data_IF_903691410350
#
_entry.id   IF_903691410350
#
_cell.length_a   1.000
_cell.length_b   1.000
_cell.length_c   1.000
_cell.angle_alpha   90.00
_cell.angle_beta   90.00
_cell.angle_gamma   90.00
#
_symmetry.space_group_name_H-M   'P 1'
#
loop_
_entity.id
_entity.type
_entity.pdbx_description
1 polymer ?
#
# COMPACT_ATOMS: atom_id res chain seq x y z
N UNK A 1 -22.09 6.57 -10.49
CA UNK A 1 -21.53 4.90 -9.67
C UNK A 1 -22.45 4.59 -10.37
N UNK A 2 -21.80 3.04 -10.53
CA UNK A 2 -23.37 1.67 -10.86
C UNK A 2 -23.89 1.23 -9.98
N UNK A 3 -25.08 1.13 -9.56
CA UNK A 3 -25.79 0.66 -8.73
C UNK A 3 -24.84 -0.82 -7.98
N UNK A 4 -24.00 -1.29 -8.71
CA UNK A 4 -23.56 -2.39 -8.07
C UNK A 4 -21.97 -1.46 -6.93
N UNK A 5 -21.68 -0.34 -7.39
CA UNK A 5 -20.62 -0.04 -6.51
C UNK A 5 -21.44 0.76 -5.68
N UNK A 6 -22.60 1.42 -5.57
CA UNK A 6 -23.36 2.17 -4.57
C UNK A 6 -23.95 0.75 -3.47
N UNK A 7 -24.36 -0.34 -4.14
CA UNK A 7 -24.45 -1.62 -2.85
C UNK A 7 -22.97 -1.74 -2.38
N UNK A 8 -22.23 -1.96 -2.62
CA UNK A 8 -20.84 -2.46 -2.46
C UNK A 8 -20.29 -1.33 -1.43
N UNK A 9 -20.56 0.22 -1.63
CA UNK A 9 -19.62 0.70 -0.52
C UNK A 9 -20.48 0.66 0.99
N UNK A 10 -21.81 -0.35 1.08
CA UNK A 10 -22.02 -0.48 2.26
C UNK A 10 -22.07 -1.72 2.84
N UNK A 11 -20.99 -2.97 1.88
CA UNK A 11 -21.08 -4.43 2.27
C UNK A 11 -19.68 -3.88 3.11
N UNK A 12 -19.76 -5.07 4.35
CA UNK A 12 -18.55 -5.32 4.82
C UNK A 12 -17.98 -6.12 4.16
N UNK A 13 -16.59 -5.82 3.91
CA UNK A 13 -15.35 -6.13 3.43
C UNK A 13 -14.51 -7.04 4.11
N UNK A 14 -14.48 -7.46 5.11
CA UNK A 14 -13.73 -8.29 6.10
C UNK A 14 -12.11 -7.27 6.23
N UNK A 15 -11.11 -7.84 5.76
CA UNK A 15 -9.50 -7.26 5.75
C UNK A 15 -9.28 -6.97 4.98
N UNK A 16 -8.38 -5.51 4.81
CA UNK A 16 -7.48 -4.99 3.73
C UNK A 16 -6.08 -5.65 4.12
N UNK A 17 -5.39 -6.71 3.63
CA UNK A 17 -4.45 -7.88 3.89
C UNK A 17 -2.76 -6.89 3.04
N UNK A 18 -2.84 -6.36 2.01
CA UNK A 18 -2.17 -5.93 1.02
C UNK A 18 -2.36 -4.16 0.30
N UNK A 19 -2.06 -3.37 1.54
CA UNK A 19 -1.40 -2.15 1.03
C UNK A 19 -0.63 -1.34 1.64
N UNK A 20 -0.27 -0.60 0.85
CA UNK A 20 1.16 0.50 0.94
C UNK A 20 0.83 1.59 1.54
N UNK A 21 1.81 1.49 2.99
CA UNK A 21 1.24 2.70 3.95
C UNK A 21 1.35 3.74 3.41
N UNK A 22 1.90 4.52 3.09
CA UNK A 22 2.56 5.66 2.37
C UNK A 22 1.40 6.01 1.09
N UNK A 23 0.71 5.07 0.55
CA UNK A 23 -0.14 5.24 -0.95
C UNK A 23 -1.61 4.69 -0.34
N UNK A 24 -1.85 4.44 0.77
CA UNK A 24 -3.29 4.54 1.21
C UNK A 24 -4.13 5.63 1.04
N UNK A 25 -3.96 6.58 1.28
CA UNK A 25 -5.13 7.50 1.42
C UNK A 25 -4.74 8.77 0.37
N UNK A 26 -5.98 9.57 0.30
CA UNK A 26 -6.18 10.78 -0.97
C UNK A 26 -4.88 11.49 -0.27
N UNK A 27 -4.35 11.81 -1.81
CA UNK A 27 -3.26 12.62 -1.64
C UNK A 27 -3.84 14.26 -0.88
N UNK A 28 -4.90 14.99 -0.83
CA UNK A 28 -5.66 15.44 -0.42
C UNK A 28 -5.38 16.16 0.91
N UNK A 29 -5.10 15.19 2.33
CA UNK A 29 -5.09 15.24 3.12
C UNK A 29 -3.29 15.66 3.57
N UNK A 30 -2.74 15.01 2.76
CA UNK A 30 -1.54 15.27 2.67
C UNK A 30 -0.79 16.91 1.98
N UNK A 31 -1.49 16.92 1.27
CA UNK A 31 -1.65 18.66 0.77
C UNK A 31 -1.87 19.73 1.61
N UNK A 32 -3.22 18.97 2.69
CA UNK A 32 -3.80 20.18 3.45
C UNK A 32 -2.83 20.49 4.33
N UNK A 33 -2.19 19.56 5.01
CA UNK A 33 -0.99 19.43 6.07
C UNK A 33 0.00 20.51 5.41
N UNK A 34 0.62 20.04 4.30
CA UNK A 34 1.98 20.97 3.86
C UNK A 34 1.50 22.35 3.59
N UNK A 35 0.32 22.99 3.38
CA UNK A 35 -0.37 24.16 3.50
C UNK A 35 0.04 25.09 4.81
N UNK A 36 -0.43 24.09 5.65
CA UNK A 36 -0.32 24.70 7.00
C UNK A 36 1.13 24.74 7.66
N UNK A 37 2.34 23.50 7.21
CA UNK A 37 3.03 23.33 7.90
C UNK A 37 4.21 24.99 7.08
N UNK A 38 4.74 25.68 7.95
CA UNK A 38 5.67 26.66 7.78
C UNK A 38 6.69 26.60 7.60
N UNK A 39 7.19 25.54 7.77
CA UNK A 39 8.63 24.87 7.77
C UNK A 39 8.71 23.52 6.77
N UNK A 40 7.77 23.37 6.30
CA UNK A 40 7.69 22.99 4.84
C UNK A 40 8.17 23.57 3.45
N UNK A 41 9.10 23.03 3.50
CA UNK A 41 10.14 23.25 1.78
C UNK A 41 9.96 22.50 0.50
N UNK A 42 9.83 23.21 -0.43
CA UNK A 42 9.63 22.16 -1.83
C UNK A 42 10.91 22.69 -2.64
N UNK A 43 11.59 21.99 -3.41
CA UNK A 43 12.37 22.48 -4.83
C UNK A 43 12.55 21.43 -5.69
N UNK A 44 12.76 21.43 -6.78
CA UNK A 44 12.08 20.92 -7.91
C UNK A 44 13.73 20.32 -8.55
N UNK A 45 13.72 19.46 -9.84
CA UNK A 45 14.59 18.63 -10.31
C UNK A 45 15.04 19.92 -11.57
N UNK A 46 13.82 20.44 -11.69
CA UNK A 46 14.34 21.58 -13.15
C UNK A 46 13.32 22.89 -12.78
N UNK A 47 13.12 23.98 -13.46
CA UNK A 47 13.00 25.46 -13.05
C UNK A 47 11.16 25.23 -13.52
N UNK A 48 10.19 25.69 -12.85
CA UNK A 48 9.38 25.57 -13.34
C UNK A 48 8.87 26.95 -14.53
N UNK A 49 8.83 26.04 -15.78
CA UNK A 49 9.03 27.08 -16.92
C UNK A 49 7.02 27.35 -17.50
N UNK A 50 6.70 28.58 -16.84
CA UNK A 50 4.97 28.57 -17.84
C UNK A 50 4.82 28.29 -19.01
N UNK A 51 6.02 27.83 -20.23
CA UNK A 51 5.31 27.56 -21.61
C UNK A 51 5.70 26.43 -22.32
N UNK A 52 5.96 25.24 -21.64
CA UNK A 52 5.97 23.74 -21.59
C UNK A 52 4.47 23.17 -21.23
N UNK A 53 3.40 23.16 -22.55
CA UNK A 53 1.99 22.90 -21.96
C UNK A 53 1.92 20.92 -21.61
N UNK A 54 3.11 20.56 -20.68
CA UNK A 54 3.62 19.26 -20.17
C UNK A 54 4.19 19.50 -18.39
N UNK A 55 3.39 20.20 -17.70
CA UNK A 55 3.52 19.77 -15.89
C UNK A 55 4.34 19.00 -15.46
N UNK A 56 4.47 17.68 -16.50
CA UNK A 56 4.95 16.14 -16.44
C UNK A 56 6.84 16.32 -15.92
N UNK A 57 6.91 17.40 -16.47
CA UNK A 57 8.61 17.63 -16.30
C UNK A 57 9.18 17.93 -15.10
N UNK A 58 8.79 18.82 -13.79
CA UNK A 58 9.58 18.86 -12.89
C UNK A 58 8.54 18.11 -11.71
N UNK A 59 9.82 16.94 -11.24
CA UNK A 59 9.68 16.65 -10.05
C UNK A 59 9.89 16.84 -9.11
N UNK A 60 8.91 17.63 -7.26
CA UNK A 60 9.77 18.37 -6.67
C UNK A 60 9.30 17.21 -5.21
N UNK A 61 10.49 17.71 -4.83
CA UNK A 61 11.21 16.82 -3.45
C UNK A 61 10.54 18.16 -2.12
N UNK A 62 9.76 17.47 -0.55
CA UNK A 62 9.29 18.12 0.63
C UNK A 62 10.82 17.87 1.25
N UNK A 63 10.81 18.99 2.28
CA UNK A 63 11.53 18.60 3.39
C UNK A 63 10.84 19.50 4.43
N UNK A 64 11.06 19.58 5.41
CA UNK A 64 11.09 20.53 7.00
C UNK A 64 12.37 20.75 6.75
N UNK A 65 12.68 22.24 7.03
CA UNK A 65 14.02 22.77 7.97
C UNK A 65 13.34 24.11 9.00
N UNK A 66 14.53 23.56 9.84
CA UNK A 66 14.58 24.52 11.20
C UNK A 66 15.00 26.56 10.56
N UNK A 67 16.32 25.98 9.59
CA UNK A 67 16.56 27.15 9.24
C UNK A 67 17.22 26.86 7.50
N UNK A 68 16.82 27.27 6.31
CA UNK A 68 17.63 26.70 4.77
C UNK A 68 19.02 27.48 4.74
N UNK A 69 20.12 26.34 5.00
CA UNK A 69 21.36 26.66 5.23
C UNK A 69 21.30 27.28 3.72
N UNK A 70 22.42 28.10 3.69
CA UNK A 70 22.35 29.19 2.27
C UNK A 70 22.55 28.45 0.87
N UNK A 71 21.61 28.67 -0.13
CA UNK A 71 22.13 28.05 -1.69
C UNK A 71 23.43 28.24 -1.41
N UNK A 72 24.45 27.01 -2.03
CA UNK A 72 25.64 27.28 -2.59
C UNK A 72 24.98 27.38 -4.05
N UNK A 73 25.97 29.12 -4.87
CA UNK A 73 25.82 28.93 -5.65
C UNK A 73 26.88 28.44 -6.76
N UNK A 74 25.32 26.91 -7.60
CA UNK A 74 27.04 26.26 -7.97
C UNK A 74 25.92 24.98 -8.13
N UNK A 75 25.53 24.59 -7.29
CA UNK A 75 25.04 22.85 -7.00
C UNK A 75 23.46 23.08 -7.33
N UNK A 76 22.68 23.95 -6.86
CA UNK A 76 21.68 23.34 -6.71
C UNK A 76 20.56 24.58 -7.98
N UNK A 77 20.41 23.90 -8.76
CA UNK A 77 19.33 24.92 -9.83
C UNK A 77 18.15 25.12 -9.57
N UNK A 78 17.41 24.87 -8.30
CA UNK A 78 16.14 24.91 -8.20
C UNK A 78 16.28 24.71 -6.71
N UNK A 79 16.25 26.33 -5.92
CA UNK A 79 17.01 26.35 -4.66
C UNK A 79 15.39 26.28 -3.69
N UNK A 80 15.38 25.40 -2.83
CA UNK A 80 14.25 25.46 -1.62
C UNK A 80 13.97 26.50 -1.15
N UNK A 81 12.68 26.39 -1.39
CA UNK A 81 11.66 27.74 -0.85
C UNK A 81 10.43 27.00 0.39
N UNK A 82 9.79 27.86 0.88
CA UNK A 82 8.64 27.50 1.37
C UNK A 82 7.15 27.20 0.40
N UNK A 83 6.63 25.42 0.93
CA UNK A 83 5.67 25.81 0.19
C UNK A 83 4.94 26.84 0.31
N UNK A 84 4.33 27.57 1.15
CA UNK A 84 3.38 28.46 1.13
C UNK A 84 3.58 29.38 0.13
N UNK A 85 4.95 30.23 -0.15
CA UNK A 85 5.75 30.93 -0.94
C UNK A 85 5.43 30.66 -2.31
N UNK A 86 5.79 29.39 -2.28
CA UNK A 86 5.54 28.68 -3.44
C UNK A 86 4.43 28.68 -4.40
N UNK A 87 3.58 28.00 -3.43
CA UNK A 87 1.65 27.72 -3.86
C UNK A 87 1.41 29.21 -4.43
N UNK A 88 1.64 30.45 -3.75
CA UNK A 88 1.42 31.45 -3.75
C UNK A 88 1.46 32.52 -5.18
N UNK A 89 3.27 31.66 -5.76
CA UNK A 89 3.65 32.38 -6.46
C UNK A 89 2.77 31.62 -8.32
N UNK A 90 2.49 30.47 -7.59
CA UNK A 90 2.13 29.45 -8.71
C UNK A 90 0.83 29.73 -9.19
N UNK A 91 0.00 30.16 -8.17
CA UNK A 91 -1.29 30.13 -8.23
C UNK A 91 -1.94 31.69 -8.47
N UNK A 92 -0.74 32.92 -8.43
CA UNK A 92 -0.85 34.04 -9.25
C UNK A 92 -1.00 33.74 -10.73
N UNK A 93 -0.68 33.17 -11.77
CA UNK A 93 -0.47 33.69 -12.99
C UNK A 93 -0.73 32.75 -14.19
N UNK A 94 -1.77 31.24 -13.93
CA UNK A 94 -2.13 30.81 -15.64
C UNK A 94 -3.22 29.74 -15.32
N UNK A 95 -4.35 30.07 -14.92
CA UNK A 95 -5.74 29.49 -15.77
C UNK A 95 -5.60 27.72 -15.60
N UNK A 96 -4.91 27.06 -14.58
CA UNK A 96 -5.33 25.71 -13.97
C UNK A 96 -5.79 26.29 -12.54
N UNK A 97 -6.65 25.88 -11.67
CA UNK A 97 -7.43 26.36 -10.58
C UNK A 97 -6.20 25.19 -9.53
N UNK A 98 -5.43 26.32 -8.71
CA UNK A 98 -4.40 25.85 -7.79
C UNK A 98 -3.40 25.19 -7.94
N UNK A 99 -2.11 25.14 -7.24
CA UNK A 99 -0.97 24.46 -7.22
C UNK A 99 -0.99 22.79 -6.58
N UNK A 100 -2.22 22.71 -5.90
CA UNK A 100 -3.03 21.61 -5.68
C UNK A 100 -3.31 20.85 -6.51
N UNK A 101 -4.10 21.15 -7.58
CA UNK A 101 -4.20 20.18 -8.47
C UNK A 101 -3.34 19.61 -9.46
N UNK A 102 -2.06 20.51 -9.80
CA UNK A 102 -0.67 19.95 -9.93
C UNK A 102 -0.49 19.59 -9.51
N UNK A 103 0.00 19.18 -8.29
CA UNK A 103 0.30 18.08 -6.99
C UNK A 103 -0.17 16.95 -6.90
N UNK A 104 -1.42 16.97 -7.44
CA UNK A 104 -2.20 15.99 -7.33
C UNK A 104 -1.93 15.17 -8.56
N UNK A 105 -2.05 15.76 -9.55
CA UNK A 105 -1.43 15.03 -11.03
C UNK A 105 -0.36 14.41 -11.13
N UNK A 106 0.57 15.06 -10.16
CA UNK A 106 1.93 14.32 -10.37
C UNK A 106 2.18 12.96 -9.56
N UNK A 107 1.01 12.93 -8.35
CA UNK A 107 1.18 11.57 -7.47
C UNK A 107 0.19 10.64 -7.90
N UNK A 108 -0.95 10.97 -8.30
CA UNK A 108 -1.85 9.95 -8.85
C UNK A 108 -1.42 10.37 -10.43
N UNK A 109 -1.74 8.77 -10.43
CA UNK A 109 -1.60 7.83 -11.90
C UNK A 109 -2.36 8.44 -12.80
N UNK A 110 -2.12 9.44 -13.61
CA UNK A 110 -2.72 9.80 -14.71
C UNK A 110 -2.87 8.67 -16.09
N UNK A 111 -4.37 8.76 -16.91
CA UNK A 111 -4.68 8.31 -18.04
C UNK A 111 -3.60 7.95 -19.03
N UNK A 112 -3.07 9.24 -19.65
CA UNK A 112 -2.18 8.76 -20.22
C UNK A 112 -0.72 8.39 -19.79
N UNK A 113 -0.74 8.35 -18.89
CA UNK A 113 0.46 7.64 -18.32
C UNK A 113 0.36 5.50 -17.94
N UNK A 114 -0.83 5.35 -18.34
CA UNK A 114 -1.31 3.79 -18.63
C UNK A 114 -2.01 3.51 -20.00
N UNK A 115 -3.57 4.09 -20.28
CA UNK A 115 -4.00 3.86 -21.24
C UNK A 115 -3.29 3.91 -22.76
N UNK A 116 -2.17 4.41 -23.27
CA UNK A 116 -1.46 4.07 -24.40
C UNK A 116 -0.87 2.76 -24.84
N UNK A 117 -1.54 2.58 -26.04
CA UNK A 117 -0.90 0.52 -26.05
C UNK A 117 0.75 0.41 -26.25
N UNK A 118 1.49 1.67 -26.43
CA UNK A 118 2.56 1.36 -26.35
C UNK A 118 3.55 1.21 -26.05
N UNK A 119 2.68 1.79 -24.38
CA UNK A 119 3.73 1.55 -23.13
C UNK A 119 4.19 0.11 -22.62
N UNK A 120 5.34 0.67 -22.31
CA UNK A 120 5.58 -0.90 -21.57
C UNK A 120 5.49 -1.12 -20.05
N UNK A 121 5.66 -2.30 -19.83
CA UNK A 121 5.08 -2.45 -17.99
C UNK A 121 6.25 -1.25 -17.14
N UNK A 122 7.80 -1.30 -17.91
CA UNK A 122 8.51 -0.55 -17.09
C UNK A 122 8.60 1.38 -16.94
N UNK A 123 7.56 1.52 -18.98
CA UNK A 123 6.93 3.06 -18.71
C UNK A 123 6.42 3.60 -17.61
N UNK A 124 5.52 2.43 -17.41
CA UNK A 124 4.14 2.86 -16.33
C UNK A 124 4.93 2.55 -15.06
N UNK A 125 5.62 1.41 -14.40
CA UNK A 125 6.53 1.49 -13.25
C UNK A 125 7.22 2.78 -13.12
N UNK A 126 7.98 3.17 -13.90
CA UNK A 126 8.45 4.60 -14.11
C UNK A 126 7.75 5.54 -13.43
N UNK A 127 6.42 5.83 -14.01
CA UNK A 127 5.56 6.74 -13.78
C UNK A 127 5.12 6.84 -12.13
N UNK A 128 4.26 5.33 -12.07
CA UNK A 128 4.52 4.48 -10.73
C UNK A 128 5.11 5.44 -9.36
N UNK A 129 6.24 4.63 -9.89
CA UNK A 129 7.71 4.91 -8.64
C UNK A 129 8.24 6.40 -9.03
N UNK A 130 7.82 7.61 -9.02
CA UNK A 130 7.78 8.78 -8.89
C UNK A 130 6.99 9.49 -7.95
N UNK A 131 5.88 8.64 -7.95
CA UNK A 131 4.87 9.02 -7.32
C UNK A 131 5.35 9.19 -5.64
N UNK A 132 5.80 8.11 -5.09
CA UNK A 132 6.24 7.61 -4.03
C UNK A 132 7.27 8.85 -3.60
N UNK A 133 8.49 9.09 -4.60
CA UNK A 133 9.21 9.75 -4.17
C UNK A 133 8.84 11.49 -3.36
N UNK A 134 7.85 11.57 -3.79
CA UNK A 134 6.63 12.92 -4.13
C UNK A 134 5.97 12.81 -2.71
N UNK A 135 5.82 11.68 -2.44
CA UNK A 135 4.62 11.26 -1.00
C UNK A 135 6.09 11.28 0.26
N UNK A 136 6.91 10.70 -0.01
CA UNK A 136 7.69 10.44 0.69
C UNK A 136 8.14 12.24 1.84
N UNK A 137 8.50 13.07 1.41
CA UNK A 137 8.89 14.40 1.46
C UNK A 137 7.35 15.23 2.14
N UNK A 138 6.31 14.72 1.55
CA UNK A 138 5.16 14.95 2.60
C UNK A 138 4.42 14.33 3.43
N UNK A 139 4.46 13.28 3.75
CA UNK A 139 4.25 12.03 4.48
C UNK A 139 5.17 12.16 6.13
N UNK A 140 6.23 12.28 5.94
CA UNK A 140 7.39 12.30 6.99
C UNK A 140 7.97 12.88 7.99
N UNK A 141 6.43 13.38 8.25
CA UNK A 141 6.91 14.82 9.66
C UNK A 141 6.16 14.58 10.10
N UNK A 142 6.16 14.61 11.56
CA UNK A 142 4.93 14.35 12.88
C UNK A 142 3.62 14.49 12.46
N UNK A 143 3.41 16.11 12.09
CA UNK A 143 1.88 16.51 12.13
C UNK A 143 1.25 15.86 10.56
N UNK A 144 2.02 15.49 9.77
CA UNK A 144 1.38 15.30 8.63
C UNK A 144 1.09 13.64 8.55
N UNK A 145 1.91 12.72 9.15
CA UNK A 145 1.96 10.95 9.68
C UNK A 145 1.05 10.92 10.81
N UNK A 146 0.60 11.92 10.97
CA UNK A 146 -0.55 11.31 12.19
C UNK A 146 -1.98 12.05 11.70
N UNK A 147 -2.13 13.14 10.84
CA UNK A 147 -3.44 13.37 10.34
C UNK A 147 -3.43 12.46 9.42
N UNK A 148 -2.75 11.69 8.45
CA UNK A 148 -2.30 10.77 7.62
C UNK A 148 -3.10 9.25 7.98
N UNK A 149 -2.88 9.08 9.44
CA UNK A 149 -3.20 7.79 10.12
C UNK A 149 -4.56 7.75 10.29
N UNK A 150 -4.85 8.81 11.42
CA UNK A 150 -6.43 9.23 11.23
C UNK A 150 -7.67 9.25 10.34
N UNK A 151 -6.99 9.93 9.00
CA UNK A 151 -7.58 10.04 7.86
C UNK A 151 -7.95 8.25 7.06
N UNK A 152 -6.58 7.65 7.61
CA UNK A 152 -6.76 6.22 7.04
C UNK A 152 -7.38 5.43 7.62
N UNK A 153 -7.21 4.96 9.35
CA UNK A 153 -8.59 4.17 10.12
C UNK A 153 -10.00 4.95 9.65
N UNK A 154 -10.33 6.28 9.31
CA UNK A 154 -11.76 6.58 9.28
C UNK A 154 -11.90 6.27 7.83
N UNK A 155 -11.25 6.35 6.96
CA UNK A 155 -11.66 5.71 5.12
C UNK A 155 -11.84 4.73 5.23
N UNK A 156 -10.44 3.82 5.76
CA UNK A 156 -11.00 2.48 5.88
C UNK A 156 -12.19 1.70 6.49
N UNK A 157 -12.81 2.33 7.99
CA UNK A 157 -14.30 1.78 8.18
C UNK A 157 -14.81 2.36 7.41
N UNK A 158 -15.37 3.76 6.84
CA UNK A 158 -16.13 4.07 5.49
C UNK A 158 -16.32 3.26 4.82
N UNK A 159 -15.53 2.74 4.07
CA UNK A 159 -15.44 1.79 2.96
C UNK A 159 -15.73 0.27 3.37
N UNK A 160 -16.00 -0.18 4.85
CA UNK A 160 -16.61 -1.20 5.49
C UNK A 160 -15.65 -2.47 5.74
N UNK A 161 -14.25 -2.34 5.67
CA UNK A 161 -13.39 -2.41 5.95
C UNK A 161 -13.02 -2.74 7.84
N UNK A 162 -12.87 -3.87 8.11
CA UNK A 162 -12.40 -4.18 9.90
C UNK A 162 -11.05 -4.41 9.91
N UNK A 163 -10.32 -4.10 9.49
CA UNK A 163 -8.54 -5.00 9.91
C UNK A 163 -7.81 -4.30 8.57
N UNK A 164 -6.68 -3.85 9.02
CA UNK A 164 -5.46 -3.57 8.31
C UNK A 164 -4.54 -4.10 8.32
N UNK A 165 -3.68 -4.35 7.22
CA UNK A 165 -2.27 -4.80 7.63
C UNK A 165 -1.41 -3.85 6.28
N UNK A 166 -0.74 -2.87 7.04
CA UNK A 166 0.07 -2.22 6.18
C UNK A 166 1.45 -2.47 5.54
N UNK A 167 1.33 -2.34 4.47
CA UNK A 167 3.21 -2.66 4.18
C UNK A 167 3.61 -1.07 4.42
N UNK A 168 4.69 -1.06 5.67
CA UNK A 168 5.39 0.15 6.14
C UNK A 168 6.84 0.26 5.35
N UNK A 169 7.15 1.00 3.91
CA UNK A 169 8.47 0.86 3.46
C UNK A 169 9.16 1.61 4.79
N UNK A 170 10.24 0.64 5.01
CA UNK A 170 11.73 1.02 6.39
C UNK A 170 12.85 1.55 5.57
N UNK A 171 12.71 1.81 4.27
CA UNK A 171 14.10 2.69 3.77
C UNK A 171 13.99 4.06 4.03
N UNK A 172 12.74 4.70 4.20
CA UNK A 172 12.73 6.04 4.36
C UNK A 172 13.62 5.90 5.75
N UNK A 173 14.71 7.58 5.67
CA UNK A 173 14.96 7.44 6.89
C UNK A 173 14.57 7.62 8.63
N UNK A 174 13.72 7.84 8.29
CA UNK A 174 12.60 8.74 9.74
C UNK A 174 11.45 9.43 9.40
N UNK A 175 11.35 10.00 10.22
CA UNK A 175 9.97 11.37 10.35
C UNK A 175 10.60 12.35 11.16
N UNK A 176 10.31 13.72 10.20
CA UNK A 176 11.14 14.64 10.66
C UNK A 176 10.33 15.37 12.26
N UNK A 177 10.59 15.94 12.66
CA UNK A 177 10.20 16.96 13.60
C UNK A 177 9.58 18.09 13.07
N UNK A 178 8.22 18.60 12.90
CA UNK A 178 7.38 19.70 12.04
C UNK A 178 8.53 21.13 11.13
N UNK A 179 9.27 20.96 12.39
CA UNK A 179 10.29 22.37 12.01
C UNK A 179 11.62 21.78 11.71
N UNK A 180 11.84 20.82 11.36
CA UNK A 180 12.99 20.07 10.80
C UNK A 180 14.28 20.18 11.68
N UNK A 181 14.07 20.38 12.70
CA UNK A 181 14.70 20.46 13.97
C UNK A 181 15.65 18.85 14.77
N UNK A 182 14.10 18.01 13.77
CA UNK A 182 15.44 16.43 14.58
C UNK A 182 14.68 15.47 13.52
N UNK A 183 15.57 14.53 13.45
CA UNK A 183 15.06 13.41 12.34
C UNK A 183 14.90 12.09 13.03
N UNK A 184 13.59 11.34 13.58
CA UNK A 184 13.33 10.55 14.22
C UNK A 184 13.20 9.00 13.69
N UNK A 185 14.19 8.18 14.19
CA UNK A 185 14.16 6.80 13.88
C UNK A 185 12.72 6.23 13.67
N UNK A 186 13.05 4.93 12.90
CA UNK A 186 11.61 4.26 12.29
C UNK A 186 10.80 3.66 14.13
N UNK A 187 11.24 3.78 14.57
CA UNK A 187 10.53 3.56 16.03
C UNK A 187 9.26 4.42 16.41
N UNK A 188 9.35 5.98 16.38
CA UNK A 188 8.77 7.15 16.45
C UNK A 188 7.83 7.13 15.23
N UNK A 189 8.30 6.40 13.72
CA UNK A 189 6.81 6.09 13.02
C UNK A 189 5.63 5.47 13.29
N UNK A 190 6.01 4.42 14.21
CA UNK A 190 5.37 3.33 14.77
C UNK A 190 4.34 3.75 15.97
N UNK A 191 5.34 4.25 16.47
CA UNK A 191 4.12 5.18 18.08
C UNK A 191 3.43 6.25 17.45
N UNK A 192 4.05 7.09 16.38
CA UNK A 192 2.91 7.68 15.59
C UNK A 192 1.57 7.44 15.11
N UNK A 193 1.62 6.37 14.31
CA UNK A 193 0.75 5.32 13.79
C UNK A 193 -0.26 5.12 14.63
N UNK A 194 0.44 4.31 16.12
CA UNK A 194 0.10 3.29 17.11
C UNK A 194 -0.90 4.38 17.95
N UNK A 195 -0.35 6.05 17.93
CA UNK A 195 -1.06 6.87 18.62
C UNK A 195 -2.58 7.30 18.02
N UNK A 196 -2.03 7.65 16.78
CA UNK A 196 -3.47 8.05 15.58
C UNK A 196 -4.23 6.71 16.10
N UNK A 197 -4.33 5.55 15.93
CA UNK A 197 -5.13 4.32 16.11
C UNK A 197 -5.41 4.57 17.34
N UNK A 198 -4.73 4.52 18.63
CA UNK A 198 -5.62 4.70 20.08
C UNK A 198 -6.50 6.01 19.68
N UNK A 199 -6.50 6.56 19.62
CA UNK A 199 -7.08 8.13 19.43
C UNK A 199 -8.59 7.82 18.21
N UNK A 200 -8.33 7.03 17.11
CA UNK A 200 -9.48 6.80 16.58
C UNK A 200 -10.38 5.82 16.84
N UNK A 201 -9.89 5.00 17.96
CA UNK A 201 -10.47 3.92 18.66
C UNK A 201 -11.47 4.81 19.65
N UNK A 202 -10.87 5.69 20.73
CA UNK A 202 -11.40 6.07 21.64
C UNK A 202 -12.84 7.24 20.97
N UNK A 203 -12.48 7.66 19.54
CA UNK A 203 -13.62 8.12 18.78
C UNK A 203 -14.36 7.24 18.16
N UNK A 204 -14.34 6.05 18.05
CA UNK A 204 -15.20 5.14 17.82
C UNK A 204 -16.17 4.88 18.79
N UNK A 205 -16.07 4.55 20.06
CA UNK A 205 -16.19 3.85 21.48
C UNK A 205 -17.32 5.24 21.44
N UNK A 206 -16.82 6.72 21.13
CA UNK A 206 -17.95 8.22 22.05
C UNK A 206 -18.86 7.84 20.71
N UNK A 207 -18.56 7.58 19.38
CA UNK A 207 -19.82 7.54 18.25
C UNK A 207 -21.11 6.32 18.45
N UNK A 208 -21.01 5.42 19.24
CA UNK A 208 -21.31 4.18 18.98
C UNK A 208 -21.76 3.81 17.66
N UNK A 209 -20.66 3.97 16.92
CA UNK A 209 -21.05 3.51 15.35
C UNK A 209 -21.25 2.21 15.30
N UNK A 210 -22.28 1.20 14.62
CA UNK A 210 -22.78 -0.15 14.70
C UNK A 210 -21.55 -0.41 14.00
N UNK A 211 -20.44 -0.10 13.21
CA UNK A 211 -19.60 -0.58 12.64
C UNK A 211 -18.54 -1.03 13.77
N UNK A 212 -17.57 -2.32 13.14
CA UNK A 212 -16.63 -2.92 14.00
C UNK A 212 -15.75 -2.92 13.43
N UNK A 213 -14.19 -2.02 14.52
CA UNK A 213 -13.14 -2.07 14.05
C UNK A 213 -12.43 -2.76 15.11
N UNK A 214 -11.50 -3.90 14.13
CA UNK A 214 -10.55 -5.34 14.67
C UNK A 214 -8.84 -4.42 15.08
N UNK A 215 -8.83 -3.38 14.37
CA UNK A 215 -7.19 -3.54 14.19
C UNK A 215 -6.34 -2.81 12.88
N UNK A 216 -5.36 -3.06 13.20
CA UNK A 216 -4.14 -2.80 12.23
C UNK A 216 -2.96 -3.96 12.93
N UNK A 217 -2.20 -3.92 11.78
CA UNK A 217 -0.93 -4.39 11.83
C UNK A 217 0.13 -3.61 10.80
N UNK A 218 1.56 -3.85 11.15
CA UNK A 218 2.64 -3.26 10.13
C UNK A 218 3.55 -4.67 9.46
N UNK A 219 3.26 -4.78 8.40
CA UNK A 219 4.32 -5.67 7.77
C UNK A 219 5.80 -4.48 7.20
N UNK A 220 6.24 -5.19 7.87
CA UNK A 220 8.36 -4.31 7.82
C UNK A 220 8.60 -4.22 6.38
N UNK A 221 8.67 -3.27 5.39
CA UNK A 221 8.86 -3.77 4.11
C UNK A 221 10.26 -2.94 4.08
N UNK A 222 11.49 -3.96 3.12
CA UNK A 222 12.92 -3.59 2.51
C UNK A 222 12.74 -3.31 1.06
N UNK A 223 13.53 -2.67 0.51
CA UNK A 223 13.41 -2.76 -1.21
C UNK A 223 14.07 -3.99 -1.84
N UNK A 224 13.86 -4.50 -3.22
CA UNK A 224 14.09 -5.35 -3.98
C UNK A 224 15.69 -5.36 -4.75
N UNK A 225 16.27 -3.84 -4.49
CA UNK A 225 16.90 -3.42 -5.60
C UNK A 225 18.06 -3.10 -4.35
N UNK A 226 17.98 -3.23 -3.01
CA UNK A 226 19.04 -3.60 -2.12
C UNK A 226 19.85 -4.60 -2.25
N UNK A 227 21.31 -4.74 -1.95
CA UNK A 227 22.59 -5.43 -1.93
C UNK A 227 22.04 -6.39 -0.33
N UNK A 228 22.53 -7.47 -0.64
CA UNK A 228 22.02 -8.50 0.06
C UNK A 228 22.53 -7.84 2.16
N UNK A 229 24.11 -7.47 1.98
CA UNK A 229 23.86 -7.24 3.48
C UNK A 229 23.14 -5.87 4.39
N UNK A 230 22.41 -4.77 3.14
CA UNK A 230 21.21 -4.19 3.24
C UNK A 230 20.03 -4.70 3.94
N UNK A 231 19.69 -5.45 3.31
CA UNK A 231 18.35 -6.55 3.27
C UNK A 231 18.57 -7.78 4.74
N UNK A 232 19.91 -8.11 4.84
CA UNK A 232 20.03 -8.30 6.29
C UNK A 232 20.40 -7.40 7.20
N UNK A 233 20.22 -6.37 7.09
CA UNK A 233 20.15 -5.17 8.28
C UNK A 233 18.98 -5.06 8.56
N UNK A 234 18.21 -4.92 7.30
CA UNK A 234 16.56 -4.96 7.27
C UNK A 234 15.31 -5.85 7.89
N UNK A 235 16.40 -7.24 7.75
CA UNK A 235 15.83 -8.61 8.25
C UNK A 235 16.18 -8.07 10.28
N UNK A 236 17.19 -8.25 10.42
CA UNK A 236 17.83 -7.69 11.73
C UNK A 236 16.92 -6.67 12.68
N UNK A 237 16.92 -5.46 11.65
CA UNK A 237 15.70 -4.42 11.91
C UNK A 237 14.14 -4.77 12.30
N UNK A 238 13.59 -5.23 11.58
CA UNK A 238 12.27 -5.77 11.46
C UNK A 238 12.50 -6.86 12.48
N UNK A 239 12.64 -8.04 13.18
CA UNK A 239 12.87 -9.13 14.30
C UNK A 239 13.28 -7.58 15.50
N UNK A 240 14.15 -7.00 15.44
CA UNK A 240 14.07 -6.28 16.87
C UNK A 240 13.12 -5.18 16.81
N UNK A 241 12.47 -4.49 15.75
CA UNK A 241 11.02 -4.42 16.04
C UNK A 241 10.13 -5.02 16.28
N UNK A 242 9.50 -6.26 16.19
CA UNK A 242 8.92 -7.76 16.38
C UNK A 242 8.79 -7.41 17.18
N UNK A 243 10.08 -7.76 18.22
CA UNK A 243 10.36 -7.56 20.26
C UNK A 243 9.75 -6.73 20.92
N UNK A 244 10.11 -4.94 20.20
CA UNK A 244 9.65 -3.72 20.41
C UNK A 244 8.21 -3.94 20.71
N UNK A 245 7.67 -4.45 19.92
CA UNK A 245 5.75 -4.08 19.08
C UNK A 245 5.77 -5.48 18.69
N UNK A 246 5.46 -6.45 19.71
CA UNK A 246 5.13 -7.68 19.43
C UNK A 246 3.39 -8.06 19.08
N UNK A 247 2.41 -7.24 19.00
CA UNK A 247 1.40 -7.46 18.29
C UNK A 247 1.08 -6.18 17.36
N UNK A 248 2.35 -5.33 16.97
CA UNK A 248 1.81 -4.59 15.99
C UNK A 248 2.84 -4.87 14.41
N UNK A 249 4.03 -5.18 14.78
CA UNK A 249 4.78 -5.89 13.53
C UNK A 249 4.49 -7.48 13.34
N UNK A 250 3.98 -7.63 12.47
CA UNK A 250 3.30 -8.64 11.83
C UNK A 250 4.21 -10.00 10.79
N UNK A 251 4.91 -9.23 10.12
CA UNK A 251 5.63 -10.08 8.92
C UNK A 251 6.76 -8.97 8.59
N UNK A 252 7.33 -9.56 7.31
CA UNK A 252 8.55 -9.02 6.66
C UNK A 252 7.97 -9.31 5.33
N UNK A 253 8.37 -8.21 4.10
CA UNK A 253 8.51 -7.95 2.82
C UNK A 253 9.36 -7.72 1.91
N UNK A 254 9.32 -7.32 1.01
CA UNK A 254 10.77 -6.89 -0.30
C UNK A 254 9.66 -6.76 -1.14
N UNK A 255 9.81 -5.17 -1.90
CA UNK A 255 8.56 -4.58 -2.29
C UNK A 255 9.34 -3.66 -3.49
N UNK A 256 8.96 -3.66 -4.20
CA UNK A 256 9.60 -2.39 -5.89
C UNK A 256 9.30 -3.46 -6.90
N UNK A 257 9.48 -2.70 -8.45
CA UNK A 257 9.33 -3.50 -9.66
C UNK A 257 9.86 -4.96 -9.22
N UNK A 258 9.31 -6.00 -9.67
CA UNK A 258 9.58 -7.34 -9.92
C UNK A 258 10.16 -7.78 -10.63
N UNK A 259 9.92 -7.36 -12.08
CA UNK A 259 10.73 -7.67 -13.35
C UNK A 259 12.10 -6.72 -13.57
N UNK A 260 12.52 -6.04 -13.39
CA UNK A 260 13.69 -5.22 -13.04
C UNK A 260 14.31 -5.34 -11.70
N UNK A 261 13.99 -5.77 -10.69
CA UNK A 261 14.36 -5.64 -9.39
C UNK A 261 15.18 -7.23 -9.18
N UNK A 262 16.02 -7.32 -7.67
CA UNK A 262 16.75 -8.64 -7.68
C UNK A 262 15.75 -9.69 -6.97
N UNK A 263 15.62 -10.94 -7.84
CA UNK A 263 14.88 -12.11 -7.37
C UNK A 263 15.35 -12.45 -5.68
N UNK A 264 14.41 -13.23 -5.11
CA UNK A 264 14.67 -13.91 -3.63
C UNK A 264 15.45 -14.41 -3.65
N UNK A 265 15.87 -15.79 -4.82
CA UNK A 265 17.34 -16.50 -4.42
C UNK A 265 18.49 -15.39 -4.56
N UNK A 266 18.48 -14.22 -5.01
CA UNK A 266 19.64 -13.38 -4.67
C UNK A 266 19.94 -13.21 -3.51
N UNK A 267 18.53 -13.02 -2.55
CA UNK A 267 18.91 -13.17 -0.91
C UNK A 267 18.66 -14.42 0.12
N UNK A 268 18.65 -15.70 -0.91
CA UNK A 268 18.45 -16.84 -0.28
C UNK A 268 18.81 -17.11 1.39
N UNK A 269 20.35 -16.70 1.45
CA UNK A 269 21.04 -16.97 2.54
C UNK A 269 20.64 -15.86 3.62
N UNK A 270 20.63 -14.57 3.47
CA UNK A 270 19.57 -13.75 4.49
C UNK A 270 18.41 -13.96 4.95
N UNK A 271 17.44 -14.73 3.70
CA UNK A 271 15.85 -14.85 4.24
C UNK A 271 16.18 -15.92 5.15
N UNK A 272 17.01 -17.12 4.53
CA UNK A 272 16.89 -18.33 5.39
C UNK A 272 17.72 -17.79 6.77
N UNK A 273 18.90 -17.31 6.59
CA UNK A 273 19.35 -17.07 8.07
C UNK A 273 17.98 -15.98 9.04
N UNK A 274 17.15 -15.35 8.85
CA UNK A 274 16.26 -14.74 9.34
C UNK A 274 15.49 -15.62 9.63
N UNK A 275 14.87 -16.99 8.90
CA UNK A 275 13.84 -17.49 9.53
C UNK A 275 14.28 -18.55 10.38
N UNK A 276 15.65 -19.04 9.79
CA UNK A 276 16.55 -19.94 11.75
C UNK A 276 16.99 -18.57 12.51
N UNK A 277 16.85 -17.67 12.77
CA UNK A 277 16.93 -16.59 14.03
C UNK A 277 15.21 -16.53 14.44
N UNK A 278 14.40 -16.24 13.77
CA UNK A 278 12.95 -16.26 14.14
C UNK A 278 12.52 -17.81 14.74
N UNK A 279 13.16 -18.62 14.21
CA UNK A 279 12.80 -20.18 14.78
C UNK A 279 13.02 -20.51 16.32
N UNK A 280 14.89 -19.94 16.64
CA UNK A 280 15.52 -20.29 17.48
C UNK A 280 15.40 -19.55 18.43
N UNK A 281 14.58 -18.07 18.52
CA UNK A 281 13.69 -17.47 19.47
C UNK A 281 12.76 -17.65 19.68
N UNK A 282 12.05 -18.54 19.33
CA UNK A 282 10.72 -18.76 19.49
C UNK A 282 9.45 -17.05 18.74
N UNK A 283 10.01 -16.93 18.05
CA UNK A 283 9.24 -15.69 17.43
C UNK A 283 8.87 -15.95 16.18
N UNK A 284 7.40 -15.52 16.20
CA UNK A 284 6.58 -15.64 15.09
C UNK A 284 6.47 -14.25 14.03
N UNK A 285 7.24 -14.68 13.15
CA UNK A 285 7.50 -13.41 12.27
C UNK A 285 7.67 -14.05 10.84
N UNK A 286 6.20 -14.50 10.30
CA UNK A 286 5.97 -14.95 8.51
C UNK A 286 6.62 -14.02 7.70
N UNK A 287 7.02 -14.31 6.54
CA UNK A 287 7.52 -13.64 5.36
C UNK A 287 5.85 -13.99 4.41
N UNK A 288 5.91 -12.82 4.37
CA UNK A 288 4.51 -12.00 3.37
C UNK A 288 5.21 -11.11 2.31
N UNK A 289 5.52 -12.09 0.97
CA UNK A 289 6.31 -11.74 -0.30
C UNK A 289 5.77 -11.08 -1.50
N UNK A 290 6.13 -10.33 -2.21
CA UNK A 290 5.73 -9.72 -3.63
C UNK A 290 6.73 -11.06 -3.74
N UNK A 291 5.68 -11.85 -4.86
CA UNK A 291 6.07 -13.19 -5.73
C UNK A 291 5.30 -13.16 -7.19
N UNK A 292 5.72 -13.00 -8.04
CA UNK A 292 4.89 -13.30 -9.67
C UNK A 292 4.40 -12.59 -9.88
N UNK A 293 4.75 -11.00 -9.68
CA UNK A 293 3.67 -10.04 -10.18
C UNK A 293 4.51 -9.82 -11.75
N UNK A 294 4.26 -10.40 -12.32
CA UNK A 294 4.92 -10.16 -13.86
C UNK A 294 3.91 -10.86 -14.93
N UNK A 295 4.26 -10.87 -16.17
CA UNK A 295 3.64 -11.76 -17.68
C UNK A 295 4.66 -12.66 -17.91
N UNK A 296 5.90 -12.50 -17.66
CA UNK A 296 6.95 -13.77 -17.64
C UNK A 296 6.51 -14.84 -17.08
N UNK A 297 6.97 -16.27 -17.52
CA UNK A 297 7.05 -17.33 -17.50
C UNK A 297 8.37 -18.16 -17.21
N UNK A 298 8.62 -18.43 -16.64
CA UNK A 298 9.90 -19.85 -15.95
C UNK A 298 11.19 -18.70 -16.07
N UNK A 299 11.47 -17.91 -15.90
CA UNK A 299 12.29 -17.15 -15.21
C UNK A 299 12.35 -15.89 -14.81
N UNK A 300 13.47 -15.52 -14.01
CA UNK A 300 13.06 -13.88 -13.51
C UNK A 300 12.39 -13.41 -12.10
N UNK A 301 11.37 -12.33 -12.38
CA UNK A 301 10.55 -12.12 -11.68
C UNK A 301 9.69 -13.92 -10.92
N UNK A 302 9.03 -14.20 -12.55
CA UNK A 302 8.52 -15.46 -11.92
C UNK A 302 8.77 -16.61 -11.25
N UNK A 303 10.08 -16.56 -11.30
CA UNK A 303 10.88 -17.64 -9.78
C UNK A 303 10.70 -17.55 -8.70
N UNK A 304 10.31 -15.93 -7.95
CA UNK A 304 9.95 -15.73 -6.81
C UNK A 304 9.02 -16.91 -6.19
N UNK A 305 8.03 -16.96 -7.25
CA UNK A 305 6.54 -17.83 -7.03
C UNK A 305 7.04 -19.12 -6.32
N UNK A 306 8.32 -19.86 -6.33
CA UNK A 306 8.61 -21.37 -6.21
C UNK A 306 9.89 -20.44 -4.55
N UNK A 307 10.54 -19.82 -4.88
CA UNK A 307 11.05 -19.01 -3.45
C UNK A 307 10.39 -19.09 -2.29
N UNK A 308 9.14 -18.13 -2.55
CA UNK A 308 8.54 -17.10 -1.74
C UNK A 308 7.68 -18.88 -0.87
N UNK A 309 7.12 -19.78 -1.78
CA UNK A 309 6.55 -21.29 -1.47
C UNK A 309 7.36 -22.15 -0.55
N UNK A 310 8.73 -22.12 -1.20
CA UNK A 310 9.68 -22.94 -0.39
C UNK A 310 10.61 -22.43 1.03
N UNK A 311 9.80 -21.10 0.87
CA UNK A 311 10.63 -20.11 2.01
C UNK A 311 9.50 -20.22 3.31
N UNK A 312 8.34 -20.81 2.58
CA UNK A 312 6.91 -21.48 3.46
C UNK A 312 6.63 -19.26 3.99
N UNK A 313 6.01 -18.36 2.60
CA UNK A 313 5.34 -17.54 2.67
C UNK A 313 4.15 -17.57 3.45
N UNK A 314 3.86 -16.72 4.17
CA UNK A 314 2.36 -16.93 4.90
C UNK A 314 1.40 -16.62 3.43
N UNK A 315 1.70 -15.86 2.91
CA UNK A 315 1.02 -15.10 1.68
C UNK A 315 1.70 -14.71 0.91
N UNK A 316 0.94 -14.49 -0.83
CA UNK A 316 1.96 -13.91 -1.72
C UNK A 316 1.27 -12.29 -2.28
N UNK A 317 1.97 -11.97 -2.74
CA UNK A 317 1.79 -10.38 -2.64
C UNK A 317 1.21 -10.75 -4.55
N UNK A 318 0.24 -10.11 -4.97
CA UNK A 318 -0.16 -10.37 -6.19
C UNK A 318 -0.20 -11.96 -6.67
N UNK A 319 0.78 -12.60 -7.40
CA UNK A 319 0.61 -13.86 -7.38
C UNK A 319 0.20 -13.59 -9.01
N UNK A 320 0.22 -12.83 -9.68
CA UNK A 320 -0.08 -12.77 -11.06
C UNK A 320 0.49 -13.91 -12.26
N UNK A 321 1.29 -14.19 -12.35
CA UNK A 321 1.69 -15.59 -12.96
C UNK A 321 1.87 -17.03 -12.45
N UNK A 322 1.33 -16.79 -11.24
CA UNK A 322 1.03 -17.81 -10.43
C UNK A 322 0.02 -19.09 -11.26
N UNK A 323 -0.74 -18.67 -11.76
CA UNK A 323 -1.78 -19.49 -13.37
C UNK A 323 -0.85 -20.35 -13.85
N UNK A 324 0.42 -19.43 -14.81
CA UNK A 324 1.16 -20.75 -15.32
C UNK A 324 1.84 -21.66 -14.89
N UNK A 325 1.19 -22.02 -13.72
CA UNK A 325 2.13 -23.40 -12.61
C UNK A 325 0.93 -24.07 -11.92
N UNK A 326 0.38 -24.90 -12.54
CA UNK A 326 -0.49 -25.80 -11.47
C UNK A 326 -0.02 -26.73 -10.79
N UNK A 327 1.37 -27.19 -10.58
CA UNK A 327 1.63 -27.33 -9.19
C UNK A 327 1.91 -26.53 -8.16
N UNK A 328 2.48 -25.16 -8.36
CA UNK A 328 2.69 -24.14 -7.19
C UNK A 328 0.98 -23.61 -6.81
N UNK A 329 0.02 -23.67 -7.74
CA UNK A 329 -1.07 -23.39 -7.39
C UNK A 329 -1.59 -24.57 -5.77
N UNK A 330 -1.31 -26.24 -6.80
CA UNK A 330 -1.87 -26.90 -5.43
C UNK A 330 -0.79 -26.49 -4.28
N UNK A 331 0.39 -26.42 -4.26
CA UNK A 331 1.22 -26.59 -3.12
C UNK A 331 0.73 -25.15 -2.50
N UNK A 332 0.41 -23.84 -2.60
CA UNK A 332 -0.35 -22.82 -2.27
C UNK A 332 -1.69 -23.19 -1.47
N UNK A 333 -2.39 -24.06 -2.26
CA UNK A 333 -3.79 -24.09 -1.65
C UNK A 333 -3.35 -25.46 -0.51
N UNK A 334 -2.05 -26.24 -0.66
CA UNK A 334 -2.16 -27.32 0.42
C UNK A 334 -1.44 -27.18 1.63
N UNK A 335 -0.70 -25.69 1.64
CA UNK A 335 -0.04 -25.51 2.69
C UNK A 335 -0.72 -24.07 3.14
N UNK A 336 -2.13 -23.70 2.50
CA UNK A 336 -2.82 -22.56 2.92
C UNK A 336 -2.51 -21.35 3.04
N UNK A 337 -1.31 -21.03 1.77
CA UNK A 337 -1.04 -19.81 1.59
C UNK A 337 -2.06 -18.87 0.63
N UNK A 338 -2.27 -17.64 0.85
CA UNK A 338 -3.60 -17.04 0.78
C UNK A 338 -2.38 -16.52 -0.48
N UNK A 339 -3.21 -16.37 -1.51
CA UNK A 339 -2.81 -14.77 -2.70
C UNK A 339 -4.10 -13.48 -2.50
N UNK A 340 -2.87 -12.48 -2.15
CA UNK A 340 -3.32 -11.19 -2.31
C UNK A 340 -3.26 -10.57 -3.85
N UNK A 341 -4.58 -10.51 -3.73
CA UNK A 341 -4.83 -9.88 -5.21
C UNK A 341 -5.12 -8.66 -5.13
N UNK A 342 -4.84 -7.82 -6.51
CA UNK A 342 -4.91 -6.22 -6.39
C UNK A 342 -5.43 -5.78 -8.00
N UNK A 343 -6.78 -6.03 -8.14
CA UNK A 343 -7.24 -5.97 -9.24
C UNK A 343 -7.01 -5.00 -10.47
N UNK A 344 -7.21 -3.51 -9.84
CA UNK A 344 -7.05 -2.22 -10.69
C UNK A 344 -5.03 -1.85 -10.48
N UNK A 345 -5.07 -2.65 -9.39
CA UNK A 345 -3.33 -2.37 -9.35
C UNK A 345 -3.15 -2.75 -10.40
N UNK A 346 -3.06 -4.81 -11.00
CA UNK A 346 -2.54 -5.43 -12.04
C UNK A 346 -2.96 -4.67 -13.32
N UNK A 347 -4.29 -4.18 -13.52
CA UNK A 347 -4.75 -3.77 -15.19
C UNK A 347 -3.79 -2.71 -15.64
N UNK A 348 -3.61 -1.47 -14.20
CA UNK A 348 -3.30 0.27 -14.36
C UNK A 348 -2.03 -0.40 -14.96
N UNK A 349 -1.00 -1.36 -14.08
CA UNK A 349 0.17 -1.62 -14.19
C UNK A 349 0.84 -2.25 -15.28
N UNK A 350 -0.05 -2.94 -16.11
CA UNK A 350 -0.47 -3.61 -17.63
C UNK A 350 -0.16 -5.43 -17.15
N UNK A 351 -0.38 -5.88 -16.23
CA UNK A 351 -0.28 -7.08 -15.61
C UNK A 351 -1.38 -8.22 -16.03
N UNK A 352 -2.72 -7.31 -16.51
CA UNK A 352 -3.49 -7.64 -16.72
C UNK A 352 -4.19 -6.46 -17.82
N UNK A 353 -4.62 -7.62 -19.36
CA UNK A 353 -4.96 -5.94 -20.07
C UNK A 353 -6.34 -5.76 -19.97
N UNK A 354 -7.23 -6.58 -19.44
CA UNK A 354 -8.30 -6.04 -19.13
C UNK A 354 -8.92 -7.02 -17.72
N UNK A 355 -9.59 -6.21 -17.00
CA UNK A 355 -10.25 -7.17 -15.63
C UNK A 355 -10.35 -8.81 -16.14
N UNK A 356 -11.01 -8.72 -16.89
CA UNK A 356 -11.71 -10.58 -17.60
C UNK A 356 -10.29 -11.12 -17.48
N UNK A 357 -9.11 -11.02 -17.82
CA UNK A 357 -7.99 -11.58 -18.10
C UNK A 357 -7.09 -11.69 -16.50
N UNK A 358 -7.93 -11.48 -15.80
CA UNK A 358 -7.45 -10.94 -14.36
C UNK A 358 -7.51 -12.60 -13.79
N UNK A 359 -5.99 -13.03 -13.43
CA UNK A 359 -5.71 -14.60 -13.09
C UNK A 359 -6.92 -14.84 -11.38
N UNK A 360 -7.60 -14.01 -11.18
CA UNK A 360 -8.14 -14.54 -9.59
C UNK A 360 -9.66 -15.74 -9.95
N UNK A 361 -9.99 -15.53 -11.08
CA UNK A 361 -11.12 -16.58 -11.25
C UNK A 361 -11.16 -18.22 -11.23
N UNK A 362 -9.27 -18.29 -11.67
CA UNK A 362 -8.63 -19.13 -12.59
C UNK A 362 -8.20 -20.18 -10.85
N UNK A 363 -7.26 -18.89 -10.09
CA UNK A 363 -6.94 -19.45 -8.57
C UNK A 363 -8.25 -19.67 -7.94
N UNK A 364 -9.36 -18.74 -7.58
CA UNK A 364 -10.39 -19.64 -7.26
C UNK A 364 -11.12 -20.44 -7.54
N UNK A 365 -10.90 -21.55 -9.01
CA UNK A 365 -11.55 -22.46 -9.77
C UNK A 365 -10.68 -23.96 -9.15
N UNK A 366 -9.07 -23.04 -9.16
CA UNK A 366 -8.35 -23.98 -8.18
C UNK A 366 -8.26 -24.21 -6.80
N UNK A 367 -9.10 -23.44 -6.53
CA UNK A 367 -9.15 -23.19 -4.94
C UNK A 367 -8.01 -22.98 -4.15
N UNK A 368 -6.97 -21.95 -4.63
CA UNK A 368 -6.33 -21.41 -3.94
C UNK A 368 -6.50 -19.97 -3.36
N UNK A 369 -6.52 -20.09 -2.29
CA UNK A 369 -7.03 -18.85 -0.86
C UNK A 369 -6.59 -17.91 -1.48
N UNK A 370 -7.55 -16.81 -1.50
CA UNK A 370 -7.45 -15.25 -2.29
C UNK A 370 -7.92 -14.44 -1.36
N UNK A 371 -7.42 -12.88 -1.41
CA UNK A 371 -8.22 -11.97 -0.75
C UNK A 371 -8.30 -11.21 -1.95
N UNK A 372 -8.57 -9.91 -1.94
CA UNK A 372 -9.01 -8.89 -3.18
C UNK A 372 -8.72 -7.49 -2.02
N UNK A 373 -7.98 -6.48 -2.42
CA UNK A 373 -6.92 -5.47 -2.13
C UNK A 373 -6.92 -4.62 -2.87
N UNK A 374 -6.19 -3.67 -2.37
CA UNK A 374 -6.41 -1.98 -2.80
C UNK A 374 -4.73 -1.63 -3.37
N UNK A 375 -3.80 -2.02 -3.02
CA UNK A 375 -2.40 -1.75 -3.25
C UNK A 375 -2.18 -0.18 -2.81
N UNK A 376 -2.19 0.38 -3.88
CA UNK A 376 -1.35 1.96 -3.61
C UNK A 376 -2.93 2.72 -3.90
N UNK A 377 -3.72 2.55 -3.10
CA UNK A 377 -5.14 3.53 -3.34
C UNK A 377 -5.10 4.91 -4.07
N UNK A 378 -4.13 5.86 -2.91
CA UNK A 378 -3.57 7.04 -3.65
C UNK A 378 -3.09 7.39 -4.77
N UNK A 379 -1.96 6.42 -5.77
CA UNK A 379 -1.74 6.99 -6.93
C UNK A 379 -2.63 5.80 -8.11
N UNK A 380 -3.37 5.07 -7.67
CA UNK A 380 -4.22 4.07 -8.23
C UNK A 380 -5.39 4.66 -8.45
N UNK A 381 -6.19 5.69 -7.62
CA UNK A 381 -7.25 6.61 -7.88
C UNK A 381 -8.11 5.46 -7.25
N UNK A 382 -8.13 4.17 -5.96
CA UNK A 382 -9.48 3.15 -6.50
C UNK A 382 -9.57 2.83 -4.24
N UNK A 383 -10.40 2.43 -4.27
CA UNK A 383 -11.12 1.84 -3.02
C UNK A 383 -10.98 0.51 -2.98
N UNK A 384 -11.47 -0.09 -1.83
CA UNK A 384 -11.72 -1.61 -1.73
C UNK A 384 -12.95 -2.25 -2.61
N UNK A 385 -13.73 -0.82 -2.80
CA UNK A 385 -15.16 -1.36 -2.66
C UNK A 385 -15.26 -0.90 -4.45
N UNK A 386 -14.17 -0.28 -5.08
CA UNK A 386 -13.46 -0.41 -6.30
C UNK A 386 -13.19 -1.80 -7.11
N UNK A 387 -12.26 -1.81 -5.87
CA UNK A 387 -11.57 -3.71 -6.36
C UNK A 387 -12.64 -4.67 -6.80
N UNK A 388 -13.70 -4.60 -5.26
CA UNK A 388 -14.75 -5.74 -5.60
C UNK A 388 -15.65 -5.07 -6.61
N UNK A 389 -16.23 -4.30 -7.11
CA UNK A 389 -16.76 -3.68 -8.03
C UNK A 389 -16.38 -3.95 -9.41
N UNK A 390 -15.15 -4.32 -9.73
CA UNK A 390 -14.50 -4.27 -11.12
C UNK A 390 -14.22 -5.64 -10.93
N UNK A 391 -13.79 -6.61 -9.98
CA UNK A 391 -14.01 -8.10 -9.84
C UNK A 391 -15.95 -8.46 -10.55
N UNK A 392 -16.74 -8.16 -9.31
CA UNK A 392 -18.05 -8.67 -9.61
C UNK A 392 -18.49 -8.25 -10.65
N UNK A 393 -18.17 -7.20 -11.11
CA UNK A 393 -18.40 -6.69 -12.69
C UNK A 393 -18.34 -7.34 -14.16
N UNK A 394 -16.77 -7.88 -14.19
CA UNK A 394 -16.36 -8.62 -14.68
C UNK A 394 -16.05 -10.42 -14.93
N UNK A 395 -16.96 -10.72 -14.33
CA UNK A 395 -16.91 -12.04 -14.18
C UNK A 395 -18.43 -12.98 -13.64
N UNK A 396 -19.24 -12.92 -13.84
CA UNK A 396 -20.48 -13.03 -14.18
C UNK A 396 -20.87 -14.98 -13.65
N UNK A 397 -20.02 -15.16 -13.22
CA UNK A 397 -19.60 -16.75 -12.09
C UNK A 397 -19.39 -16.27 -10.48
N UNK A 398 -19.35 -14.84 -10.33
CA UNK A 398 -18.69 -14.07 -9.02
C UNK A 398 -20.05 -13.52 -8.79
N UNK A 399 -20.46 -13.69 -7.33
CA UNK A 399 -21.48 -12.71 -6.94
C UNK A 399 -21.32 -12.54 -5.45
N UNK A 400 -22.80 -12.03 -4.90
CA UNK A 400 -22.18 -11.47 -3.09
C UNK A 400 -21.79 -12.59 -2.30
N UNK A 401 -22.32 -13.83 -2.42
CA UNK A 401 -21.79 -15.21 -1.61
C UNK A 401 -19.90 -15.54 -2.38
N UNK A 402 -19.49 -15.13 -3.50
CA UNK A 402 -18.52 -14.89 -3.61
C UNK A 402 -17.29 -14.01 -2.75
N UNK A 403 -18.01 -12.78 -2.93
CA UNK A 403 -17.30 -11.80 -2.23
C UNK A 403 -17.79 -11.80 -0.72
N UNK A 404 -18.24 -12.42 0.01
CA UNK A 404 -18.46 -12.58 1.41
C UNK A 404 -17.37 -13.56 1.70
N UNK A 405 -17.17 -14.59 0.80
CA UNK A 405 -15.99 -15.84 1.16
C UNK A 405 -14.43 -15.21 0.89
N UNK A 406 -14.60 -14.60 0.36
CA UNK A 406 -13.66 -13.50 -0.24
C UNK A 406 -12.52 -12.96 0.93
N UNK A 407 -14.14 -12.04 1.52
CA UNK A 407 -13.81 -11.26 2.75
C UNK A 407 -13.49 -12.29 4.13
N UNK A 408 -14.40 -13.33 4.43
CA UNK A 408 -14.00 -14.09 5.08
C UNK A 408 -12.41 -14.57 5.32
N UNK A 409 -12.14 -15.43 3.97
CA UNK A 409 -10.94 -15.54 3.31
C UNK A 409 -9.60 -14.46 4.20
N UNK A 410 -9.56 -13.22 3.59
CA UNK A 410 -9.05 -12.49 3.90
C UNK A 410 -8.80 -12.37 5.89
N UNK A 411 -10.07 -12.35 6.64
CA UNK A 411 -9.64 -12.74 8.21
C UNK A 411 -9.30 -14.04 8.65
N UNK A 412 -9.69 -15.07 7.57
CA UNK A 412 -8.94 -16.49 7.81
C UNK A 412 -7.06 -16.17 7.41
N UNK A 413 -6.57 -15.79 6.49
CA UNK A 413 -5.04 -15.94 6.52
C UNK A 413 -4.54 -13.82 7.05
N UNK A 414 -5.28 -13.43 7.57
CA UNK A 414 -4.73 -12.42 8.62
C UNK A 414 -3.10 -12.82 9.48
N UNK A 415 -2.83 -12.06 10.11
CA UNK A 415 -1.94 -11.97 10.97
C UNK A 415 -2.42 -11.71 12.52
N UNK A 416 -3.90 -11.51 13.00
CA UNK A 416 -4.65 -11.62 14.14
C UNK A 416 -3.96 -12.93 14.54
N UNK A 417 -4.12 -13.23 16.07
CA UNK A 417 -4.25 -13.78 16.87
C UNK A 417 -5.28 -14.67 16.64
N UNK A 418 -5.40 -16.10 17.07
CA UNK A 418 -6.76 -16.98 17.10
C UNK A 418 -7.92 -16.48 17.32
N UNK A 419 -7.69 -15.76 18.46
CA UNK A 419 -8.72 -14.81 19.68
C UNK A 419 -9.26 -14.20 18.59
N UNK A 420 -8.35 -13.25 18.12
CA UNK A 420 -8.84 -12.05 17.21
C UNK A 420 -9.64 -12.62 16.34
N UNK A 421 -8.91 -13.44 15.03
CA UNK A 421 -9.23 -14.15 14.08
C UNK A 421 -10.55 -14.84 14.26
N UNK A 422 -11.63 -15.35 15.59
CA UNK A 422 -12.55 -15.73 15.60
C UNK A 422 -13.60 -15.14 16.00
N UNK A 423 -13.47 -13.84 16.66
CA UNK A 423 -14.34 -12.68 17.21
C UNK A 423 -14.42 -12.12 15.81
N UNK A 424 -13.72 -11.76 15.32
CA UNK A 424 -13.74 -11.04 13.80
C UNK A 424 -14.26 -11.81 12.87
N UNK A 425 -14.21 -12.63 12.68
CA UNK A 425 -15.27 -13.95 12.19
C UNK A 425 -16.65 -13.63 11.56
N UNK A 426 -17.17 -14.03 13.83
CA UNK A 426 -18.02 -14.15 13.69
C UNK A 426 -18.57 -12.68 13.71
N UNK A 427 -18.05 -11.39 13.86
CA UNK A 427 -18.88 -10.39 13.60
C UNK A 427 -19.04 -9.97 12.21
N UNK A 428 -17.97 -10.26 11.39
CA UNK A 428 -18.03 -10.09 10.00
C UNK A 428 -19.39 -11.22 9.54
N UNK A 429 -19.50 -12.10 10.12
CA UNK A 429 -21.03 -13.22 9.48
C UNK A 429 -22.47 -12.40 9.63
N UNK A 430 -22.30 -11.25 11.30
CA UNK A 430 -22.94 -11.01 11.89
C UNK A 430 -23.57 -9.36 10.83
N UNK A 431 -22.46 -8.45 10.78
CA UNK A 431 -22.50 -7.21 9.68
C UNK A 431 -23.17 -7.82 8.55
N UNK A 432 -22.08 -9.09 8.01
CA UNK A 432 -22.99 -9.82 6.85
C UNK A 432 -24.44 -10.00 6.69
N UNK A 433 -24.96 -10.83 7.52
CA UNK A 433 -26.62 -10.82 7.27
C UNK A 433 -27.22 -9.77 7.34
N UNK A 434 -26.71 -8.80 8.28
CA UNK A 434 -27.24 -7.51 8.57
C UNK A 434 -27.43 -6.74 6.95
N UNK A 435 -26.56 -6.35 6.91
CA UNK A 435 -26.41 -5.59 5.08
C UNK A 435 -27.17 -6.78 4.16
N UNK A 436 -27.21 -7.77 3.94
CA UNK A 436 -28.33 -8.65 3.27
C UNK A 436 -29.65 -8.51 3.62
N UNK A 437 -30.06 -8.50 4.91
CA UNK A 437 -31.29 -8.06 5.61
C UNK A 437 -32.09 -6.78 4.82
N UNK A 438 -31.18 -5.74 4.71
CA UNK A 438 -31.16 -4.15 4.24
C UNK A 438 -31.24 -4.59 2.85
N UNK A 439 -30.05 -5.11 1.77
CA UNK A 439 -30.52 -5.04 0.40
C UNK A 439 -31.85 -6.13 0.12
N UNK A 440 -32.64 -6.88 1.12
CA UNK A 440 -33.51 -7.75 0.62
C UNK A 440 -34.72 -6.36 0.48
N UNK A 441 -35.10 -5.58 1.32
CA UNK A 441 -36.12 -4.67 2.21
C UNK A 441 -36.10 -3.73 1.16
N UNK A 442 -35.19 -3.50 0.36
CA UNK A 442 -35.08 -2.42 -0.82
C UNK A 442 -35.40 -2.64 -2.13
#
# INVERSE_FOLDING_TARGET
ASPVHALLKRMPKGALLHAHFDASVECSVLLEQARQNKHLHVKFDRPLRAKEGCWNAPIPSFRPFKEVQGTEPGIDWCPWSTVQKTWSDISGSSGYDTADAWLRSAIELQRHQVEPAELSINDVWASFLKSFGIIEGLLFYETALRAYCLHLFEQLLQDGLCYVELRVNFAVEGVYSDDGSALHGHEKIIRIIDAAHTEFRATLEARQEGRHWVGYKIIYCGLRFFEPSLVAQHLKACFGMKRKFPEIICGFDLVGQEDTGRPLQYYKKELLEFRQMCAAEGVELPLILHAGETLASGHGADDNLFDAILLGAKRIGHGVSLTHHPLLMQLAKSHGICVEVCPISNELLHLCKTIQSHPLPELLAYGVPCAINTDDAMILQNTMTADMSQVLLSNTRLDLVSLRELGMVSIRHSCLSEAQRVKALERYKEDFAAFCGKVVQE
#
